data_IF_792443601771
#
_entry.id   IF_792443601771
#
_cell.length_a   1.000
_cell.length_b   1.000
_cell.length_c   1.000
_cell.angle_alpha   90.00
_cell.angle_beta   90.00
_cell.angle_gamma   90.00
#
_symmetry.space_group_name_H-M   'P 1'
#
loop_
_entity.id
_entity.type
_entity.pdbx_description
1 polymer ?
#
# COMPACT_ATOMS: atom_id res chain seq x y z
N UNK A 1 47.27 4.29 30.14
CA UNK A 1 45.17 3.43 30.45
C UNK A 1 45.07 3.51 28.85
N UNK A 2 44.98 2.30 28.16
CA UNK A 2 44.30 2.33 26.88
C UNK A 2 43.74 2.03 26.76
N UNK A 3 42.55 2.90 25.85
CA UNK A 3 41.14 2.84 25.61
C UNK A 3 41.02 1.85 24.57
N UNK A 4 40.25 0.31 25.40
CA UNK A 4 40.24 -0.24 23.93
C UNK A 4 39.01 0.03 23.63
N UNK A 5 39.28 0.42 22.28
CA UNK A 5 38.32 0.33 21.03
C UNK A 5 37.91 -0.59 20.77
N UNK A 6 36.58 -0.60 21.48
CA UNK A 6 35.25 -1.71 21.40
C UNK A 6 34.46 -1.89 19.79
N UNK A 7 35.16 -3.22 18.64
CA UNK A 7 34.74 -3.00 17.47
C UNK A 7 33.11 -2.75 17.54
N UNK A 8 32.68 -1.76 17.04
CA UNK A 8 31.30 -1.93 16.83
C UNK A 8 30.30 -2.56 15.83
N UNK A 9 31.28 -3.83 15.63
CA UNK A 9 30.44 -5.06 15.67
C UNK A 9 30.41 -6.41 16.33
N UNK A 10 29.96 -5.93 17.54
CA UNK A 10 29.99 -6.36 18.67
C UNK A 10 28.47 -6.11 19.41
N UNK A 11 27.75 -5.15 19.08
CA UNK A 11 26.61 -4.54 19.83
C UNK A 11 25.74 -4.47 18.54
N UNK A 12 24.46 -5.78 18.61
CA UNK A 12 23.71 -6.26 17.74
C UNK A 12 22.97 -4.76 17.76
N UNK A 13 21.86 -4.60 16.49
CA UNK A 13 21.22 -3.38 15.65
C UNK A 13 20.32 -3.68 17.56
N UNK A 14 20.33 -2.10 18.04
CA UNK A 14 19.55 -1.60 19.65
C UNK A 14 18.15 -0.61 19.05
N UNK A 15 17.32 -0.80 18.74
CA UNK A 15 16.35 0.41 18.15
C UNK A 15 15.73 1.04 19.32
N UNK A 16 15.65 2.21 19.34
CA UNK A 16 14.76 2.97 20.07
C UNK A 16 13.20 2.90 19.46
N UNK A 17 12.65 2.01 19.62
CA UNK A 17 11.15 1.83 19.09
C UNK A 17 10.55 2.64 20.09
N UNK A 18 10.66 3.56 21.30
CA UNK A 18 9.88 4.53 21.44
C UNK A 18 9.84 5.87 20.66
N UNK A 19 10.60 5.76 20.24
CA UNK A 19 10.86 6.90 19.07
C UNK A 19 10.51 6.54 17.15
N UNK A 20 10.10 5.84 17.09
CA UNK A 20 10.21 5.01 15.92
C UNK A 20 8.73 4.85 15.59
N UNK A 21 7.36 5.32 15.65
CA UNK A 21 6.06 4.88 15.55
C UNK A 21 6.40 4.20 14.10
N UNK A 22 6.04 3.22 13.47
CA UNK A 22 5.64 2.49 12.30
C UNK A 22 4.49 2.02 12.14
N UNK A 23 3.58 1.27 11.56
CA UNK A 23 2.44 1.17 10.95
C UNK A 23 2.39 0.41 9.59
N UNK A 24 3.60 -0.16 9.00
CA UNK A 24 3.46 -0.54 7.81
C UNK A 24 2.67 -2.49 7.78
N UNK A 25 2.61 -3.06 8.98
CA UNK A 25 2.53 -4.08 8.94
C UNK A 25 0.30 -4.10 8.92
N UNK A 26 -0.22 -3.09 9.67
CA UNK A 26 -1.15 -2.96 9.50
C UNK A 26 -1.89 -2.49 8.14
N UNK A 27 -1.33 -1.59 7.71
CA UNK A 27 -1.66 -0.48 6.67
C UNK A 27 -1.15 -1.65 5.06
N UNK A 28 -0.02 -2.47 5.24
CA UNK A 28 0.12 -3.45 4.20
C UNK A 28 -1.34 -4.64 3.96
N UNK A 29 -1.57 -5.01 5.16
CA UNK A 29 -2.70 -5.87 5.33
C UNK A 29 -4.11 -4.90 4.78
N UNK A 30 -4.25 -3.56 4.97
CA UNK A 30 -5.19 -2.70 4.98
C UNK A 30 -4.94 -2.54 3.08
N UNK A 31 -4.43 -1.85 2.97
CA UNK A 31 -4.11 -1.52 0.91
C UNK A 31 -4.00 -2.91 0.46
N UNK A 32 -3.42 -3.82 1.28
CA UNK A 32 -3.82 -5.00 0.27
C UNK A 32 -5.08 -5.64 0.13
N UNK A 33 -6.31 -5.64 0.95
CA UNK A 33 -7.55 -6.08 0.86
C UNK A 33 -8.09 -5.00 0.05
N UNK A 34 -7.93 -3.33 0.41
CA UNK A 34 -8.35 -2.48 0.03
C UNK A 34 -8.19 -2.67 -1.77
N UNK A 35 -7.13 -3.37 -2.43
CA UNK A 35 -6.73 -2.99 -3.92
C UNK A 35 -7.12 -4.03 -4.50
N UNK A 36 -7.30 -5.77 -3.84
CA UNK A 36 -8.10 -6.80 -4.31
C UNK A 36 -9.73 -6.41 -3.55
N UNK A 37 -10.16 -5.18 -3.11
CA UNK A 37 -12.04 -5.26 -2.99
C UNK A 37 -12.24 -4.04 -4.44
N UNK A 38 -11.40 -3.13 -4.55
CA UNK A 38 -11.38 -2.32 -5.93
C UNK A 38 -11.61 -3.16 -6.91
N UNK A 39 -10.37 -4.13 -7.45
CA UNK A 39 -10.57 -4.92 -8.07
C UNK A 39 -12.03 -5.73 -8.34
N UNK A 40 -12.39 -6.38 -7.18
CA UNK A 40 -13.42 -6.97 -7.10
C UNK A 40 -14.93 -6.08 -7.19
N UNK A 41 -14.65 -5.12 -7.17
CA UNK A 41 -15.62 -4.36 -7.38
C UNK A 41 -16.20 -3.89 -9.07
N UNK A 42 -14.87 -3.82 -9.20
CA UNK A 42 -14.42 -3.22 -10.93
C UNK A 42 -15.16 -4.54 -11.77
N UNK A 43 -14.61 -5.72 -11.62
CA UNK A 43 -15.19 -6.97 -11.73
C UNK A 43 -16.79 -6.62 -12.06
N UNK A 44 -17.27 -6.57 -11.05
CA UNK A 44 -18.55 -6.35 -10.58
C UNK A 44 -19.33 -5.56 -11.18
N UNK A 45 -18.77 -4.57 -11.47
CA UNK A 45 -19.72 -3.24 -12.27
C UNK A 45 -19.43 -3.52 -13.78
N UNK A 46 -18.49 -4.57 -14.49
CA UNK A 46 -18.31 -5.00 -15.45
C UNK A 46 -18.83 -6.13 -16.30
N UNK A 47 -19.79 -7.06 -15.16
CA UNK A 47 -20.27 -8.09 -15.12
C UNK A 47 -21.41 -7.81 -15.47
N UNK A 48 -22.00 -7.97 -16.88
CA UNK A 48 -23.88 -7.41 -16.87
C UNK A 48 -24.84 -8.34 -16.16
N UNK A 49 -25.63 -7.80 -15.78
CA UNK A 49 -26.86 -8.90 -15.05
C UNK A 49 -26.64 -8.70 -12.99
N UNK A 50 -25.55 -8.37 -12.96
CA UNK A 50 -24.66 -8.47 -11.46
C UNK A 50 -25.78 -7.37 -10.98
N UNK A 51 -26.40 -7.66 -9.66
CA UNK A 51 -26.01 -6.56 -8.75
C UNK A 51 -25.19 -6.50 -7.41
N UNK A 52 -24.92 -5.18 -7.31
CA UNK A 52 -24.11 -5.22 -6.31
C UNK A 52 -25.12 -4.69 -5.23
N UNK A 53 -24.43 -5.21 -4.11
CA UNK A 53 -25.47 -4.58 -2.44
C UNK A 53 -24.30 -3.60 -2.16
N UNK A 54 -24.08 -2.08 -2.19
CA UNK A 54 -23.35 -1.21 -1.75
C UNK A 54 -22.94 -1.38 -0.44
N UNK A 55 -23.93 -1.84 0.45
CA UNK A 55 -23.48 -1.95 2.37
C UNK A 55 -22.48 -2.74 2.59
N UNK A 56 -22.15 -3.51 1.84
CA UNK A 56 -20.98 -4.34 2.49
C UNK A 56 -19.58 -3.48 1.59
N UNK A 57 -19.92 -3.21 0.44
CA UNK A 57 -18.66 -2.16 -0.30
C UNK A 57 -18.53 -0.53 1.14
N UNK A 58 -19.62 -0.49 1.64
CA UNK A 58 -19.68 0.67 1.90
C UNK A 58 -18.48 0.82 3.64
N UNK A 59 -18.82 -0.84 4.48
CA UNK A 59 -18.19 -1.04 5.34
C UNK A 59 -17.12 -1.42 5.01
N UNK A 60 -16.86 -2.21 4.19
CA UNK A 60 -15.34 -2.77 4.00
C UNK A 60 -14.44 -1.39 3.32
N UNK A 61 -14.87 -0.92 2.16
CA UNK A 61 -13.70 0.56 1.99
C UNK A 61 -13.99 1.57 3.65
N UNK A 62 -15.00 1.95 4.02
CA UNK A 62 -14.99 3.16 4.86
C UNK A 62 -13.98 2.29 5.97
N UNK A 63 -14.30 1.30 6.50
CA UNK A 63 -12.96 0.46 7.94
C UNK A 63 -11.78 0.72 7.59
N UNK A 64 -11.24 -0.05 6.05
CA UNK A 64 -10.03 0.08 5.30
C UNK A 64 -9.72 1.84 5.41
N UNK A 65 -10.16 2.65 4.85
CA UNK A 65 -9.48 3.40 4.51
C UNK A 65 -9.43 4.31 5.71
N UNK A 66 -10.39 4.67 7.19
CA UNK A 66 -10.30 4.31 8.52
C UNK A 66 -8.86 4.48 8.92
N UNK A 67 -8.81 3.26 8.54
CA UNK A 67 -7.56 2.41 8.92
C UNK A 67 -6.05 3.17 8.06
N UNK A 68 -6.52 3.04 7.15
CA UNK A 68 -4.84 3.67 6.05
C UNK A 68 -4.92 5.25 6.24
N UNK A 69 -6.07 6.00 6.69
CA UNK A 69 -6.07 7.74 6.69
C UNK A 69 -5.16 7.62 7.99
N UNK A 70 -5.95 7.26 9.07
CA UNK A 70 -5.77 7.79 10.67
C UNK A 70 -3.67 7.06 10.75
N UNK A 71 -3.41 5.99 10.15
CA UNK A 71 -2.19 5.36 10.14
C UNK A 71 -1.33 6.01 9.35
N UNK A 72 -1.61 6.61 7.89
CA UNK A 72 -0.82 6.70 7.41
C UNK A 72 -0.89 8.27 7.34
N UNK A 73 -1.76 9.46 8.29
CA UNK A 73 -1.71 10.73 8.81
C UNK A 73 -1.16 10.84 9.64
N UNK A 74 -0.60 9.89 10.87
CA UNK A 74 0.15 9.79 11.40
C UNK A 74 1.63 10.07 11.36
N UNK A 75 1.66 9.01 10.35
CA UNK A 75 3.41 8.78 10.20
C UNK A 75 3.93 9.94 9.31
N UNK A 76 2.81 10.87 8.15
CA UNK A 76 2.66 11.35 7.49
C UNK A 76 2.95 12.90 8.51
N UNK A 77 2.68 13.76 9.06
CA UNK A 77 2.54 14.93 10.01
C UNK A 77 3.41 14.61 11.27
N UNK A 78 3.91 13.46 11.73
CA UNK A 78 5.04 13.08 12.13
C UNK A 78 6.62 13.12 12.00
N UNK A 79 6.74 13.02 10.37
CA UNK A 79 7.77 13.15 9.87
C UNK A 79 8.41 14.88 10.06
N UNK A 80 10.11 14.72 10.26
CA UNK A 80 10.73 13.89 10.37
C UNK A 80 11.61 13.39 11.77
N UNK A 81 10.42 13.95 12.78
CA UNK A 81 10.23 14.14 14.28
C UNK A 81 10.46 13.12 14.86
N UNK A 82 10.39 11.88 14.36
CA UNK A 82 10.98 10.48 14.70
C UNK A 82 11.96 10.28 14.74
N UNK A 83 13.18 10.62 15.11
CA UNK A 83 14.69 11.07 14.77
C UNK A 83 15.62 10.31 14.93
N UNK A 84 15.05 8.33 14.71
CA UNK A 84 16.12 7.57 14.25
C UNK A 84 15.91 6.48 13.19
N UNK A 85 16.39 5.96 12.57
CA UNK A 85 16.33 4.95 11.98
C UNK A 85 16.21 4.80 10.45
N UNK A 86 14.52 4.94 10.18
CA UNK A 86 14.39 5.14 8.57
C UNK A 86 13.43 6.03 8.21
N UNK A 87 13.63 7.28 8.23
CA UNK A 87 12.96 8.87 8.19
C UNK A 87 12.37 8.52 6.75
N UNK A 88 12.72 7.55 5.50
CA UNK A 88 12.00 7.04 4.41
C UNK A 88 10.62 6.52 4.47
N UNK A 89 10.64 5.71 5.40
CA UNK A 89 9.43 4.98 5.56
C UNK A 89 7.99 5.87 5.77
N UNK A 90 8.15 7.04 5.84
CA UNK A 90 7.01 7.90 5.66
C UNK A 90 6.32 8.36 4.44
N UNK A 91 7.52 8.52 3.63
CA UNK A 91 7.42 8.57 1.91
C UNK A 91 7.06 7.08 1.54
N UNK A 92 7.68 6.24 1.87
CA UNK A 92 7.43 4.75 1.25
C UNK A 92 6.01 4.18 1.52
N UNK A 93 6.09 4.46 2.77
CA UNK A 93 4.44 3.23 3.76
C UNK A 93 3.51 5.20 3.89
N UNK A 94 3.78 5.83 4.79
CA UNK A 94 2.58 6.41 4.88
C UNK A 94 2.28 7.40 4.03
N UNK A 95 2.82 8.09 3.06
CA UNK A 95 2.11 8.93 1.98
C UNK A 95 1.01 7.87 1.19
N UNK A 96 1.49 6.73 0.80
CA UNK A 96 0.97 6.24 -0.12
C UNK A 96 -0.29 5.63 0.36
N UNK A 97 -0.20 5.06 1.52
CA UNK A 97 -1.00 4.69 2.35
C UNK A 97 -2.35 5.83 2.79
N UNK A 98 -1.89 7.21 3.42
CA UNK A 98 -3.07 8.00 3.63
C UNK A 98 -3.53 8.15 2.17
N UNK A 99 -2.57 8.51 0.91
CA UNK A 99 -3.87 8.49 -0.34
C UNK A 99 -4.52 7.65 -0.45
N UNK A 100 -4.32 6.28 -0.50
CA UNK A 100 -5.09 5.41 -0.62
C UNK A 100 -6.67 5.14 -0.25
N UNK A 101 -6.13 5.47 1.12
CA UNK A 101 -6.85 5.12 2.53
C UNK A 101 -8.09 6.51 1.74
N UNK A 102 -7.72 7.45 2.09
CA UNK A 102 -8.81 8.75 1.21
C UNK A 102 -9.35 8.44 0.28
N UNK A 103 -9.01 7.64 -0.47
CA UNK A 103 -9.53 7.10 -2.11
C UNK A 103 -10.74 5.94 -1.28
N UNK A 104 -10.54 5.54 -0.51
CA UNK A 104 -11.40 3.99 -0.29
C UNK A 104 -12.50 4.70 0.65
N UNK A 105 -11.87 5.63 1.50
CA UNK A 105 -13.06 6.48 2.40
C UNK A 105 -13.92 7.21 1.82
N UNK A 106 -13.43 8.22 0.81
CA UNK A 106 -14.28 8.79 -0.29
C UNK A 106 -15.26 8.19 -1.34
N UNK A 107 -14.90 6.85 -1.61
CA UNK A 107 -15.83 5.91 -2.41
C UNK A 107 -16.72 5.64 -1.16
N UNK A 108 -16.36 5.13 -0.06
CA UNK A 108 -17.10 4.59 0.44
C UNK A 108 -18.77 5.69 1.38
N UNK A 109 -17.92 6.94 1.60
CA UNK A 109 -18.97 7.81 1.74
C UNK A 109 -19.80 8.20 0.07
N UNK A 110 -19.13 8.14 -1.03
CA UNK A 110 -19.63 7.70 -2.54
C UNK A 110 -21.04 6.75 -2.75
N UNK A 111 -20.94 5.43 -2.05
CA UNK A 111 -21.24 4.27 -2.07
C UNK A 111 -22.82 4.22 -0.96
N UNK A 112 -22.16 4.89 0.00
CA UNK A 112 -23.07 5.02 1.16
C UNK A 112 -24.66 6.12 0.62
N UNK A 113 -24.33 7.33 -0.13
CA UNK A 113 -25.74 7.99 -0.63
C UNK A 113 -25.62 7.62 -1.86
N UNK A 114 -24.64 7.01 -2.99
CA UNK A 114 -25.14 7.12 -4.04
C UNK A 114 -25.20 5.37 -4.63
N UNK A 115 -25.23 4.42 -3.25
CA UNK A 115 -24.55 3.10 -3.92
C UNK A 115 -25.93 2.51 -4.62
N UNK A 116 -26.75 2.92 -4.38
CA UNK A 116 -28.07 2.20 -5.36
C UNK A 116 -28.08 2.68 -7.14
N UNK A 117 -27.17 3.58 -7.25
CA UNK A 117 -27.05 3.86 -8.85
C UNK A 117 -26.42 2.91 -9.10
N UNK A 118 -25.03 2.20 -8.72
CA UNK A 118 -24.84 1.53 -9.23
C UNK A 118 -25.25 0.27 -9.76
N UNK A 119 -26.41 -0.07 -9.73
CA UNK A 119 -27.81 -0.99 -10.37
C UNK A 119 -28.46 -0.41 -11.59
N UNK A 120 -28.46 0.91 -11.85
CA UNK A 120 -28.84 1.56 -12.71
C UNK A 120 -28.23 0.92 -13.85
N UNK A 121 -29.18 1.00 -15.37
CA UNK A 121 -28.45 0.24 -16.66
C UNK A 121 -27.14 1.02 -17.40
N UNK A 122 -26.93 2.68 -16.72
CA UNK A 122 -25.57 3.74 -17.18
C UNK A 122 -24.47 3.23 -16.19
N UNK A 123 -24.71 2.04 -15.16
CA UNK A 123 -23.49 2.22 -13.94
C UNK A 123 -22.10 2.19 -14.53
N UNK A 124 -21.66 1.31 -15.66
CA UNK A 124 -20.37 1.86 -15.73
C UNK A 124 -20.09 3.67 -15.89
N UNK A 125 -21.14 3.74 -17.17
CA UNK A 125 -20.42 5.26 -17.72
C UNK A 125 -20.87 5.96 -16.70
N UNK A 126 -21.46 6.13 -15.42
CA UNK A 126 -21.74 6.96 -14.67
C UNK A 126 -20.52 6.53 -13.53
N UNK A 127 -20.06 5.21 -13.25
CA UNK A 127 -19.07 5.33 -12.54
C UNK A 127 -17.82 5.99 -12.77
N UNK A 128 -17.48 5.47 -14.06
CA UNK A 128 -16.44 6.45 -14.92
C UNK A 128 -16.26 7.40 -14.60
N UNK A 129 -17.41 8.07 -15.03
CA UNK A 129 -17.62 10.09 -15.10
C UNK A 129 -17.31 10.67 -13.72
N UNK A 130 -17.53 9.38 -12.76
CA UNK A 130 -17.57 10.16 -11.21
C UNK A 130 -15.88 9.89 -10.91
N UNK A 131 -15.36 8.60 -11.15
CA UNK A 131 -14.28 8.41 -10.87
C UNK A 131 -13.15 9.77 -11.71
N UNK A 132 -13.44 10.02 -13.04
CA UNK A 132 -12.54 10.25 -13.54
C UNK A 132 -11.93 11.65 -13.32
N UNK A 133 -12.87 12.23 -12.37
CA UNK A 133 -11.38 13.68 -11.76
C UNK A 133 -10.38 13.22 -10.79
N UNK A 134 -10.69 12.07 -10.06
CA UNK A 134 -9.42 11.70 -8.99
C UNK A 134 -8.87 11.36 -9.82
N UNK A 135 -9.08 10.20 -10.96
CA UNK A 135 -8.10 9.73 -11.75
C UNK A 135 -6.49 10.16 -11.81
N UNK A 136 -6.94 11.91 -11.90
CA UNK A 136 -5.76 12.52 -12.13
C UNK A 136 -4.17 12.15 -11.15
N UNK A 137 -5.19 12.58 -9.57
CA UNK A 137 -4.15 12.05 -9.01
C UNK A 137 -3.56 10.49 -8.34
N UNK A 138 -4.74 9.60 -8.88
CA UNK A 138 -4.46 8.27 -9.00
C UNK A 138 -3.17 8.37 -9.59
N UNK A 139 -3.10 8.65 -11.35
CA UNK A 139 -2.68 8.37 -11.86
C UNK A 139 -0.94 9.89 -11.22
N UNK A 140 -0.88 10.61 -10.75
CA UNK A 140 0.15 11.06 -10.43
C UNK A 140 1.02 10.39 -9.18
N UNK A 141 -0.01 9.56 -8.28
CA UNK A 141 0.71 8.73 -7.11
C UNK A 141 1.33 7.13 -8.10
N UNK A 142 0.74 7.04 -9.23
CA UNK A 142 0.87 5.98 -10.00
C UNK A 142 2.63 6.16 -10.36
N UNK A 143 3.04 7.48 -10.54
CA UNK A 143 4.24 8.17 -11.00
C UNK A 143 5.04 8.09 -9.89
N UNK A 144 4.17 8.55 -8.72
CA UNK A 144 5.63 8.31 -7.25
C UNK A 144 5.76 6.89 -6.71
N UNK A 145 4.51 5.48 -7.29
CA UNK A 145 5.52 4.22 -7.03
C UNK A 145 6.51 3.98 -8.10
N UNK A 146 6.35 4.31 -9.60
CA UNK A 146 7.59 4.14 -9.75
C UNK A 146 9.28 4.75 -9.71
N UNK A 147 8.78 5.85 -9.03
CA UNK A 147 10.01 7.04 -8.05
C UNK A 147 10.44 6.19 -6.56
N UNK A 148 9.37 5.30 -6.00
CA UNK A 148 9.70 4.41 -4.79
C UNK A 148 10.31 3.42 -5.27
N UNK A 149 10.12 2.73 -6.40
CA UNK A 149 10.79 1.58 -6.81
C UNK A 149 12.24 1.75 -7.12
N UNK A 150 12.15 2.40 -7.67
CA UNK A 150 13.02 3.11 -8.47
C UNK A 150 14.77 3.52 -7.57
N UNK A 151 14.04 4.26 -6.31
CA UNK A 151 14.88 4.79 -4.96
C UNK A 151 15.40 3.14 -4.16
N UNK A 152 14.18 2.44 -4.46
CA UNK A 152 14.06 1.21 -3.60
C UNK A 152 15.73 -0.04 -4.36
N UNK A 153 15.15 -0.23 -5.68
CA UNK A 153 16.87 -0.39 -6.65
C UNK A 153 18.14 0.37 -6.28
N UNK A 154 17.87 2.00 -6.54
CA UNK A 154 19.28 2.49 -6.33
C UNK A 154 19.54 2.63 -4.94
N UNK A 155 18.96 2.53 -4.10
CA UNK A 155 19.10 2.60 -2.54
C UNK A 155 19.57 1.25 -1.77
N UNK A 156 18.93 0.28 -2.02
CA UNK A 156 18.59 -1.00 -1.86
C UNK A 156 17.93 -0.64 -0.40
N UNK A 157 16.55 0.37 -0.81
CA UNK A 157 15.78 -0.04 0.38
C UNK A 157 15.04 -1.07 0.55
N UNK A 158 14.11 -1.55 1.59
CA UNK A 158 13.55 -2.62 1.49
C UNK A 158 14.21 -3.82 2.53
N UNK A 159 15.71 -3.27 2.15
CA UNK A 159 16.84 -4.64 2.89
C UNK A 159 16.26 -4.84 4.17
N UNK A 160 15.62 -6.27 5.00
CA UNK A 160 15.33 -6.42 6.25
C UNK A 160 16.93 -6.78 7.41
N UNK A 161 16.55 -5.95 8.65
CA UNK A 161 18.08 -6.20 9.20
C UNK A 161 18.02 -8.15 9.02
N UNK A 162 19.53 -8.28 9.50
CA UNK A 162 19.03 -9.78 10.14
C UNK A 162 18.64 -10.92 11.01
N UNK A 163 18.19 -9.81 12.12
CA UNK A 163 17.50 -9.53 13.33
C UNK A 163 15.80 -10.22 13.03
N UNK A 164 15.28 -9.65 11.92
CA UNK A 164 13.87 -10.17 11.32
C UNK A 164 13.76 -11.37 11.23
N UNK A 165 12.94 -11.87 11.81
CA UNK A 165 12.35 -13.67 10.96
C UNK A 165 11.91 -13.45 9.91
N UNK A 166 12.30 -14.31 8.60
CA UNK A 166 11.84 -14.61 7.84
C UNK A 166 12.79 -13.57 6.53
N UNK A 167 12.54 -12.41 6.79
CA UNK A 167 13.10 -11.57 6.10
C UNK A 167 14.73 -11.40 6.21
N UNK A 168 14.73 -11.46 7.39
CA UNK A 168 16.34 -11.51 7.52
C UNK A 168 17.56 -12.53 7.35
N UNK A 169 16.43 -13.67 6.98
CA UNK A 169 17.57 -14.72 6.31
C UNK A 169 17.98 -14.41 5.30
N UNK A 170 17.35 -13.02 4.38
CA UNK A 170 17.84 -13.31 2.83
C UNK A 170 18.69 -11.94 3.17
N UNK A 171 18.80 -11.56 4.40
CA UNK A 171 19.55 -9.74 4.41
C UNK A 171 21.43 -9.83 3.65
N UNK A 172 21.70 -11.35 3.56
CA UNK A 172 22.86 -11.39 2.29
C UNK A 172 23.17 -10.77 1.14
N UNK A 173 21.92 -10.86 0.96
CA UNK A 173 21.33 -10.52 -0.93
C UNK A 173 20.15 -9.41 -0.59
N UNK A 174 20.44 -8.11 -0.34
CA UNK A 174 19.72 -6.85 -0.19
C UNK A 174 18.81 -6.59 -1.39
N UNK A 175 19.36 -6.74 -2.47
CA UNK A 175 18.89 -6.69 -3.86
C UNK A 175 17.43 -7.14 -3.93
N UNK A 176 17.06 -8.41 -3.25
CA UNK A 176 15.93 -9.47 -3.77
C UNK A 176 15.23 -9.09 -2.90
N UNK A 177 15.42 -8.81 -1.92
CA UNK A 177 13.88 -7.86 -1.05
C UNK A 177 13.63 -6.35 -1.42
N UNK A 178 14.42 -5.50 -1.71
CA UNK A 178 14.41 -4.30 -2.70
C UNK A 178 13.53 -4.63 -3.84
N UNK A 179 14.05 -5.63 -4.52
CA UNK A 179 13.51 -5.42 -6.05
C UNK A 179 12.34 -6.62 -5.41
N UNK A 180 11.63 -7.38 -4.12
CA UNK A 180 9.94 -7.35 -3.93
C UNK A 180 9.65 -6.41 -3.91
N UNK A 181 9.80 -5.72 -2.70
CA UNK A 181 8.98 -4.32 -2.26
C UNK A 181 9.12 -3.44 -3.66
N UNK A 182 10.06 -3.17 -4.77
CA UNK A 182 10.05 -2.50 -5.53
C UNK A 182 8.98 -2.82 -6.57
N UNK A 183 9.18 -4.42 -6.96
CA UNK A 183 8.04 -4.77 -7.55
C UNK A 183 6.88 -4.17 -7.03
N UNK A 184 6.54 -4.77 -5.72
CA UNK A 184 4.86 -4.57 -5.65
C UNK A 184 4.31 -2.94 -5.81
N UNK A 185 5.21 -1.90 -5.81
CA UNK A 185 5.07 -0.33 -5.94
C UNK A 185 4.96 -0.29 -7.54
N UNK A 186 5.58 -0.75 -8.64
CA UNK A 186 5.26 -1.23 -10.08
C UNK A 186 4.11 -1.60 -10.09
N UNK A 187 3.96 -2.66 -9.62
CA UNK A 187 2.56 -3.51 -10.26
C UNK A 187 1.44 -2.39 -9.87
N UNK A 188 1.29 -1.33 -8.71
CA UNK A 188 0.55 -0.60 -7.82
C UNK A 188 0.48 0.96 -9.59
N UNK A 189 1.69 0.77 -9.56
CA UNK A 189 2.09 2.33 -10.12
C UNK A 189 1.68 1.67 -12.00
N UNK A 190 1.84 0.77 -12.29
CA UNK A 190 1.21 0.63 -13.78
C UNK A 190 -0.35 0.50 -13.79
N UNK A 191 -0.88 -0.03 -12.84
CA UNK A 191 -2.53 0.13 -12.72
C UNK A 191 -3.01 1.19 -12.53
N UNK A 192 -2.62 2.16 -11.91
CA UNK A 192 -2.43 3.56 -11.37
C UNK A 192 -2.77 4.38 -12.73
N UNK A 193 -1.46 4.34 -13.73
CA UNK A 193 -1.02 5.00 -14.57
C UNK A 193 -2.13 4.24 -15.95
N UNK A 194 -2.40 3.18 -15.79
CA UNK A 194 -3.88 2.83 -16.62
C UNK A 194 -4.76 3.55 -16.54
N UNK A 195 -5.09 3.37 -15.23
CA UNK A 195 -6.84 3.89 -14.63
C UNK A 195 -7.50 5.35 -15.06
N UNK A 196 -7.09 6.19 -15.48
CA UNK A 196 -7.61 7.21 -15.86
C UNK A 196 -7.77 6.61 -17.90
N UNK A 197 -7.13 5.68 -18.70
CA UNK A 197 -7.53 5.28 -19.74
C UNK A 197 -8.33 4.29 -19.56
N UNK A 198 -8.33 3.31 -18.48
CA UNK A 198 -9.72 2.77 -18.12
C UNK A 198 -10.87 2.94 -18.06
N UNK A 199 -10.84 4.31 -17.01
CA UNK A 199 -12.23 5.12 -16.91
C UNK A 199 -12.81 5.80 -18.31
N UNK A 200 -11.91 6.38 -19.31
CA UNK A 200 -12.40 6.59 -20.57
C UNK A 200 -12.80 5.53 -21.41
N UNK A 201 -12.30 4.17 -21.07
CA UNK A 201 -12.62 2.68 -22.56
C UNK A 201 -12.94 1.77 -21.28
N UNK A 202 -14.14 1.48 -20.52
CA UNK A 202 -14.04 0.37 -19.39
C UNK A 202 -14.30 -1.05 -19.91
N UNK A 203 -14.61 -0.90 -20.96
CA UNK A 203 -14.44 -2.66 -22.09
C UNK A 203 -12.92 -2.60 -23.06
N UNK A 204 -12.34 -1.62 -22.68
CA UNK A 204 -10.71 -2.13 -22.96
C UNK A 204 -10.14 -2.83 -22.49
N UNK A 205 -9.00 -3.92 -23.25
CA UNK A 205 -8.07 -4.58 -22.49
C UNK A 205 -7.49 -3.89 -21.58
N UNK A 206 -7.29 -2.37 -21.50
CA UNK A 206 -6.27 -2.21 -20.44
C UNK A 206 -7.43 -2.35 -19.07
N UNK A 207 -8.51 -3.08 -18.80
CA UNK A 207 -9.27 -2.98 -17.73
C UNK A 207 -8.74 -4.09 -16.94
N UNK A 208 -8.83 -5.57 -17.76
CA UNK A 208 -8.43 -6.61 -17.21
C UNK A 208 -6.68 -6.80 -16.64
N UNK A 209 -5.86 -5.93 -17.62
CA UNK A 209 -4.29 -5.65 -16.85
C UNK A 209 -4.31 -5.21 -15.50
N UNK A 210 -5.42 -3.83 -16.14
CA UNK A 210 -5.32 -2.83 -14.26
C UNK A 210 -5.72 -4.00 -13.22
N UNK A 211 -6.82 -4.72 -13.57
CA UNK A 211 -7.34 -5.62 -12.92
C UNK A 211 -6.47 -6.62 -12.12
N UNK A 212 -5.52 -7.35 -13.04
CA UNK A 212 -3.94 -8.45 -12.85
C UNK A 212 -2.97 -7.62 -12.11
N UNK A 213 -2.49 -6.35 -12.28
CA UNK A 213 -1.52 -6.13 -11.56
C UNK A 213 -1.93 -5.22 -9.97
N UNK A 214 -3.05 -4.89 -9.95
CA UNK A 214 -3.61 -4.44 -8.82
C UNK A 214 -4.08 -5.80 -8.08
N UNK A 215 -4.46 -7.01 -8.61
CA UNK A 215 -4.74 -7.82 -8.17
C UNK A 215 -3.67 -8.96 -7.51
N UNK A 216 -2.55 -9.04 -8.11
CA UNK A 216 -1.28 -9.53 -7.83
C UNK A 216 -0.92 -8.85 -6.84
N UNK A 217 -0.72 -7.58 -6.92
CA UNK A 217 -0.20 -6.26 -5.41
C UNK A 217 -0.52 -6.27 -4.73
N UNK A 218 -1.95 -6.50 -4.48
CA UNK A 218 -2.95 -6.35 -3.98
C UNK A 218 -3.00 -8.02 -2.49
N UNK A 219 -2.84 -8.95 -3.39
CA UNK A 219 -2.61 -10.20 -2.61
C UNK A 219 -1.59 -10.40 -2.22
N UNK A 220 -0.35 -9.75 -2.84
CA UNK A 220 0.92 -9.80 -2.17
C UNK A 220 1.08 -8.94 -0.90
N UNK A 221 0.46 -7.95 -1.27
CA UNK A 221 0.46 -6.84 0.27
C UNK A 221 -0.26 -7.19 1.73
N UNK A 222 -0.98 -8.29 0.45
CA UNK A 222 -2.38 -8.71 2.23
C UNK A 222 -1.47 -9.77 2.97
N UNK A 223 -0.93 -10.71 1.75
CA UNK A 223 0.02 -11.83 2.66
C UNK A 223 1.16 -11.42 3.13
N UNK A 224 2.12 -10.51 2.60
CA UNK A 224 3.18 -9.96 3.02
C UNK A 224 2.71 -9.36 4.58
N UNK A 225 2.02 -8.45 4.49
CA UNK A 225 1.57 -7.84 5.23
C UNK A 225 1.29 -8.71 6.74
N UNK A 226 0.63 -10.12 6.78
CA UNK A 226 -0.30 -10.58 7.62
C UNK A 226 0.91 -11.62 7.90
N UNK A 227 1.95 -11.64 7.42
CA UNK A 227 3.68 -12.35 7.62
C UNK A 227 4.39 -11.26 8.53
N UNK A 228 4.21 -10.08 8.54
CA UNK A 228 4.72 -9.12 8.74
C UNK A 228 4.72 -8.75 10.44
N UNK A 229 3.34 -9.11 10.76
CA UNK A 229 2.83 -9.16 12.30
C UNK A 229 4.09 -10.21 13.09
N UNK A 230 4.35 -11.13 12.30
CA UNK A 230 5.71 -12.06 13.15
C UNK A 230 6.49 -11.49 13.14
N UNK A 231 7.06 -11.23 11.66
CA UNK A 231 8.40 -10.94 11.50
C UNK A 231 8.96 -9.19 12.30
N UNK A 232 7.40 -8.21 12.35
CA UNK A 232 7.99 -7.13 12.98
C UNK A 232 8.26 -7.14 14.52
N UNK A 233 7.41 -8.32 15.12
CA UNK A 233 7.53 -8.93 16.53
C UNK A 233 8.52 -9.19 16.85
N UNK A 234 9.51 -10.41 15.92
CA UNK A 234 10.42 -10.83 16.26
C UNK A 234 11.40 -10.25 16.33
N UNK A 235 11.33 -8.84 14.98
CA UNK A 235 12.60 -7.86 15.13
C UNK A 235 12.73 -6.84 16.32
N UNK A 236 11.66 -6.72 16.74
CA UNK A 236 11.30 -5.87 18.31
C UNK A 236 12.14 -6.73 19.30
N UNK A 237 11.57 -8.20 19.27
CA UNK A 237 12.11 -8.66 20.90
C UNK A 237 13.50 -9.26 20.50
N UNK A 238 13.96 -9.33 18.81
CA UNK A 238 15.77 -9.43 19.19
C UNK A 238 16.34 -7.76 19.26
N UNK A 239 15.73 -6.93 18.84
CA UNK A 239 16.35 -5.55 19.10
C UNK A 239 16.26 -4.64 20.25
N UNK A 240 15.66 -5.15 21.34
CA UNK A 240 15.52 -4.42 22.63
C UNK A 240 16.36 -4.76 23.76
#
# INVERSE_FOLDING_TARGET
MIHHVIPLAASGLKIDWARMPTYNTIMSVAAGAGLLLVVALGRQLLTPGRAISPEGWVLAFGALGFTLVTTGLHMTLTWPLAGQGFPFDNIIFGEPALAFGVFLFAAAFYLWKRGAELNSADRIDRSARVAMPISVFVFGLGLACFGIAAAGWKYTLFAAPPEEPISGEFARWPILEASFMSGLYVLVGIGALLFPFVLRRPSSRLAPVTGVVWGLAGLAFLIFGGLNYFTHIGLIVNTM
#
